data_IF_880054681322
#
_entry.id   IF_880054681322
#
_cell.length_a   1.000
_cell.length_b   1.000
_cell.length_c   1.000
_cell.angle_alpha   90.00
_cell.angle_beta   90.00
_cell.angle_gamma   90.00
#
_symmetry.space_group_name_H-M   'P 1'
#
loop_
_entity.id
_entity.type
_entity.pdbx_description
1 polymer ?
#
# COMPACT_ATOMS: atom_id res chain seq x y z
N UNK A 1 -17.75 -16.43 -17.02
CA UNK A 1 -17.54 -17.33 -15.46
C UNK A 1 -18.01 -16.23 -15.22
N UNK A 2 -18.52 -15.94 -13.70
CA UNK A 2 -19.48 -14.95 -12.87
C UNK A 2 -18.73 -13.17 -12.46
N UNK A 3 -17.05 -13.70 -12.59
CA UNK A 3 -15.77 -13.06 -13.00
C UNK A 3 -15.79 -12.14 -13.90
N UNK A 4 -15.92 -12.78 -14.78
CA UNK A 4 -15.69 -11.84 -16.66
C UNK A 4 -17.24 -11.20 -16.77
N UNK A 5 -18.08 -11.54 -16.40
CA UNK A 5 -19.46 -10.54 -16.40
C UNK A 5 -19.20 -8.94 -15.47
N UNK A 6 -18.95 -9.44 -14.55
CA UNK A 6 -18.60 -8.48 -13.27
C UNK A 6 -17.36 -7.92 -13.52
N UNK A 7 -17.01 -8.21 -13.65
CA UNK A 7 -15.68 -7.50 -14.66
C UNK A 7 -15.86 -6.35 -16.17
N UNK A 8 -16.77 -6.68 -16.50
CA UNK A 8 -17.30 -5.88 -18.00
C UNK A 8 -18.73 -5.65 -17.96
N UNK A 9 -19.20 -5.58 -16.70
CA UNK A 9 -20.35 -4.61 -15.44
C UNK A 9 -20.24 -4.01 -14.51
N UNK A 10 -20.84 -3.22 -14.15
CA UNK A 10 -20.79 -2.33 -12.93
C UNK A 10 -22.20 -2.23 -12.70
N UNK A 11 -22.53 -2.62 -11.13
CA UNK A 11 -23.81 -2.29 -10.46
C UNK A 11 -23.92 -1.24 -9.52
N UNK A 12 -24.95 -0.77 -9.66
CA UNK A 12 -24.67 0.51 -9.09
C UNK A 12 -26.17 0.73 -8.67
N UNK A 13 -26.36 1.35 -6.99
CA UNK A 13 -27.38 1.36 -6.35
C UNK A 13 -27.85 3.02 -6.44
N UNK A 14 -29.10 3.31 -7.38
CA UNK A 14 -29.47 4.48 -7.28
C UNK A 14 -30.89 4.46 -7.35
N UNK A 15 -31.27 5.58 -6.06
CA UNK A 15 -32.44 5.67 -5.67
C UNK A 15 -33.29 4.51 -5.40
N UNK A 16 -32.86 3.39 -4.54
CA UNK A 16 -33.32 2.06 -4.47
C UNK A 16 -33.53 1.23 -5.36
N UNK A 17 -33.30 1.45 -6.65
CA UNK A 17 -32.94 0.16 -7.76
C UNK A 17 -31.41 -0.40 -8.02
N UNK A 18 -31.35 -1.48 -8.32
CA UNK A 18 -29.79 -1.71 -8.67
C UNK A 18 -29.92 -1.67 -10.50
N UNK A 19 -29.14 -0.92 -10.85
CA UNK A 19 -28.59 -1.01 -12.80
C UNK A 19 -27.54 -1.78 -12.69
N UNK A 20 -27.83 -2.36 -13.35
CA UNK A 20 -26.20 -3.09 -13.54
C UNK A 20 -25.88 -2.18 -15.52
N UNK A 21 -24.79 -2.03 -15.75
CA UNK A 21 -24.19 -0.99 -16.87
C UNK A 21 -23.11 -1.63 -17.46
N UNK A 22 -23.33 -1.82 -18.72
CA UNK A 22 -21.87 -2.33 -19.17
C UNK A 22 -20.31 -1.33 -19.35
N UNK A 23 -19.03 -1.94 -19.05
CA UNK A 23 -18.52 -0.84 -19.06
C UNK A 23 -17.38 -0.91 -20.21
N UNK A 24 -16.76 0.19 -20.31
CA UNK A 24 -16.02 0.30 -21.32
C UNK A 24 -14.66 -0.77 -21.37
N UNK A 25 -14.15 -0.99 -22.43
CA UNK A 25 -12.66 -1.98 -22.36
C UNK A 25 -11.28 -1.15 -21.32
N UNK A 26 -11.63 -0.13 -21.86
CA UNK A 26 -10.67 0.21 -20.80
C UNK A 26 -10.52 0.29 -19.29
N UNK A 27 -12.24 0.61 -19.15
CA UNK A 27 -12.85 0.37 -17.81
C UNK A 27 -12.35 -0.96 -16.87
N UNK A 28 -12.39 -1.77 -17.96
CA UNK A 28 -12.81 -3.41 -17.53
C UNK A 28 -11.21 -4.00 -17.58
N UNK A 29 -10.21 -3.13 -17.89
CA UNK A 29 -9.16 -3.27 -17.67
C UNK A 29 -8.56 -3.05 -16.79
N UNK A 30 -8.52 -1.40 -16.13
CA UNK A 30 -8.69 -1.12 -14.86
C UNK A 30 -9.10 -1.84 -13.61
N UNK A 31 -10.30 -2.30 -13.88
CA UNK A 31 -10.93 -2.67 -12.83
C UNK A 31 -10.25 -4.46 -12.84
N UNK A 32 -9.73 -5.24 -13.94
CA UNK A 32 -8.66 -6.40 -13.91
C UNK A 32 -7.44 -5.63 -12.53
N UNK A 33 -6.55 -4.43 -13.26
CA UNK A 33 -5.60 -4.01 -12.61
C UNK A 33 -6.01 -3.76 -11.05
N UNK A 34 -6.41 -3.46 -11.02
CA UNK A 34 -7.08 -3.08 -9.69
C UNK A 34 -7.46 -4.43 -8.82
N UNK A 35 -8.20 -5.22 -9.05
CA UNK A 35 -8.38 -6.14 -8.44
C UNK A 35 -6.98 -7.36 -8.16
N UNK A 36 -6.24 -7.44 -9.34
CA UNK A 36 -4.98 -7.59 -8.76
C UNK A 36 -3.79 -7.85 -7.86
N UNK A 37 -3.87 -6.00 -8.24
CA UNK A 37 -3.15 -5.50 -7.09
C UNK A 37 -3.53 -6.18 -5.93
N UNK A 38 -5.19 -5.56 -5.80
CA UNK A 38 -5.99 -5.46 -3.93
C UNK A 38 -5.91 -6.97 -3.69
N UNK A 39 -5.70 -8.50 -4.45
CA UNK A 39 -5.41 -9.68 -4.00
C UNK A 39 -4.21 -9.61 -3.79
N UNK A 40 -3.22 -9.14 -4.47
CA UNK A 40 -1.73 -9.03 -4.26
C UNK A 40 -1.59 -8.37 -3.04
N UNK A 41 -2.24 -7.18 -2.64
CA UNK A 41 -1.94 -6.19 -1.35
C UNK A 41 -2.79 -7.02 -0.09
N UNK A 42 -3.64 -7.42 -0.22
CA UNK A 42 -4.23 -8.93 0.76
C UNK A 42 -3.51 -10.27 0.61
N UNK A 43 -2.80 -10.59 0.27
CA UNK A 43 -2.13 -11.66 0.38
C UNK A 43 -0.66 -11.47 1.09
N UNK A 44 0.20 -9.92 0.72
CA UNK A 44 1.51 -9.19 1.34
C UNK A 44 0.69 -9.19 3.08
N UNK A 45 -0.38 -8.35 2.81
CA UNK A 45 -0.78 -8.22 4.57
C UNK A 45 -0.93 -9.58 5.53
N UNK A 46 -2.01 -10.75 4.94
CA UNK A 46 -1.97 -11.93 5.11
C UNK A 46 -0.43 -12.69 5.50
N UNK A 47 0.47 -12.58 4.96
CA UNK A 47 1.73 -12.94 4.95
C UNK A 47 2.66 -12.21 6.16
N UNK A 48 2.52 -10.92 6.47
CA UNK A 48 2.72 -10.08 7.14
C UNK A 48 1.85 -10.48 8.37
N UNK A 49 1.01 -10.80 9.17
CA UNK A 49 -0.35 -10.93 9.81
C UNK A 49 0.72 -12.62 10.99
N UNK A 50 0.47 -13.25 9.28
CA UNK A 50 1.38 -14.45 10.05
C UNK A 50 2.76 -15.00 10.60
N UNK A 51 3.77 -13.79 9.62
CA UNK A 51 4.58 -13.76 10.43
C UNK A 51 4.53 -13.66 11.78
N UNK A 52 4.67 -12.05 12.03
CA UNK A 52 4.00 -11.44 13.33
C UNK A 52 3.47 -12.38 14.44
N UNK A 53 2.17 -12.94 14.17
CA UNK A 53 1.62 -14.08 14.47
C UNK A 53 2.26 -15.05 15.33
N UNK A 54 4.00 -15.53 14.78
CA UNK A 54 4.84 -16.73 14.68
C UNK A 54 5.91 -16.42 15.50
N UNK A 55 6.05 -14.94 15.35
CA UNK A 55 7.10 -14.19 15.99
C UNK A 55 6.68 -13.75 17.02
N UNK A 56 5.13 -13.22 17.56
CA UNK A 56 4.77 -12.98 18.67
C UNK A 56 5.49 -13.70 20.36
N UNK A 57 5.98 -12.98 21.35
CA UNK A 57 6.25 -13.72 22.29
C UNK A 57 5.17 -13.41 23.48
N UNK A 58 5.10 -14.52 24.02
CA UNK A 58 4.01 -14.26 25.05
C UNK A 58 4.61 -13.80 26.92
N UNK A 59 5.24 -12.73 26.36
CA UNK A 59 5.77 -11.85 27.87
C UNK A 59 4.49 -10.59 27.67
N UNK A 60 4.81 -10.41 28.78
CA UNK A 60 3.97 -8.78 29.19
C UNK A 60 4.64 -7.86 28.32
N UNK A 61 3.81 -7.12 27.85
CA UNK A 61 4.08 -5.64 27.13
C UNK A 61 5.84 -5.37 27.27
N UNK A 62 6.86 -5.44 26.41
CA UNK A 62 8.50 -5.03 26.57
C UNK A 62 8.37 -3.59 27.16
N UNK A 63 9.38 -3.03 27.97
CA UNK A 63 9.22 -2.28 28.30
C UNK A 63 10.13 -1.05 27.49
N UNK A 64 10.78 -1.63 26.68
CA UNK A 64 11.63 -0.75 26.07
C UNK A 64 11.85 -2.07 24.47
N UNK A 65 12.11 -1.41 23.31
CA UNK A 65 11.97 -1.84 22.29
C UNK A 65 13.44 -1.48 20.96
N UNK A 66 14.26 -2.09 20.51
CA UNK A 66 15.30 -1.75 19.31
C UNK A 66 14.02 -2.25 18.04
N UNK A 67 14.04 -0.54 16.90
CA UNK A 67 13.56 -0.65 15.91
C UNK A 67 14.51 -0.93 14.79
N UNK A 68 14.45 -1.45 13.60
CA UNK A 68 15.36 -1.65 12.59
C UNK A 68 14.53 -0.75 11.61
N UNK A 69 14.83 -0.13 10.31
CA UNK A 69 14.27 0.31 9.21
C UNK A 69 15.22 0.07 8.15
N UNK A 70 14.61 -0.51 7.50
CA UNK A 70 15.10 -0.56 6.00
C UNK A 70 13.79 -0.39 5.07
N UNK A 71 14.49 0.34 3.99
CA UNK A 71 13.64 1.20 3.07
C UNK A 71 14.15 1.63 2.21
N UNK A 72 13.74 1.85 0.71
CA UNK A 72 14.17 2.44 -0.60
C UNK A 72 14.84 3.17 -0.35
N UNK A 73 16.34 3.75 -1.16
CA UNK A 73 16.58 4.63 -1.08
C UNK A 73 16.11 5.56 -2.33
N UNK A 74 17.00 6.81 -2.13
CA UNK A 74 15.94 8.01 -3.07
C UNK A 74 16.64 7.40 -5.12
N UNK A 75 15.17 7.12 -5.23
CA UNK A 75 15.16 6.88 -6.85
C UNK A 75 15.10 8.47 -7.86
N UNK A 76 15.57 7.95 -8.64
CA UNK A 76 15.60 9.00 -9.98
C UNK A 76 15.80 8.22 -11.32
N UNK A 77 14.36 8.24 -12.29
CA UNK A 77 14.30 7.56 -13.23
C UNK A 77 14.23 8.38 -14.61
N UNK A 78 14.40 8.10 -15.55
CA UNK A 78 14.19 9.13 -16.94
C UNK A 78 12.44 9.41 -16.81
N UNK A 79 11.63 8.29 -16.36
CA UNK A 79 10.26 8.56 -15.83
C UNK A 79 10.14 8.14 -14.76
N UNK A 80 9.74 9.27 -13.52
CA UNK A 80 9.32 9.14 -12.19
C UNK A 80 8.03 8.47 -12.11
N UNK A 81 7.12 8.00 -11.66
CA UNK A 81 5.46 7.56 -11.54
C UNK A 81 5.54 8.06 -9.97
N UNK A 82 4.12 7.79 -9.64
CA UNK A 82 3.51 8.32 -8.02
C UNK A 82 3.79 7.39 -7.30
N UNK A 83 4.68 6.30 -7.39
CA UNK A 83 5.42 5.37 -7.01
C UNK A 83 6.39 6.15 -6.12
N UNK A 84 7.55 6.56 -7.77
CA UNK A 84 8.90 6.91 -7.14
C UNK A 84 9.10 8.28 -6.21
N UNK A 85 7.54 9.16 -6.48
CA UNK A 85 7.27 10.44 -5.78
C UNK A 85 7.03 9.72 -4.26
N UNK A 86 5.90 8.55 -3.87
CA UNK A 86 5.88 8.47 -2.44
C UNK A 86 7.11 7.69 -2.11
N UNK A 87 8.27 6.78 -2.86
CA UNK A 87 9.14 6.60 -2.22
C UNK A 87 10.52 7.72 -1.79
N UNK A 88 10.56 8.83 -2.61
CA UNK A 88 11.52 10.00 -2.60
C UNK A 88 10.94 11.31 -1.37
N UNK A 89 9.88 10.88 -1.15
CA UNK A 89 9.03 11.85 -0.16
C UNK A 89 9.20 11.20 0.80
N UNK A 90 9.36 10.01 1.36
CA UNK A 90 9.70 9.48 2.36
C UNK A 90 10.80 9.36 3.19
N UNK A 91 11.94 9.29 1.69
CA UNK A 91 13.21 9.41 1.95
C UNK A 91 13.66 11.00 2.37
N UNK A 92 12.72 12.20 1.58
CA UNK A 92 13.10 13.59 2.26
C UNK A 92 12.42 14.32 3.54
N UNK A 93 11.42 13.31 4.14
CA UNK A 93 11.11 13.04 5.57
C UNK A 93 11.79 12.49 6.72
N UNK A 94 12.77 11.41 6.22
CA UNK A 94 13.41 10.96 6.78
C UNK A 94 15.13 11.60 6.75
N UNK A 95 15.36 12.50 6.31
CA UNK A 95 16.30 13.39 6.14
C UNK A 95 16.16 14.19 7.16
N UNK A 96 15.22 15.34 6.67
CA UNK A 96 14.48 15.77 7.65
C UNK A 96 14.79 16.14 9.41
N UNK A 97 13.91 14.47 9.46
CA UNK A 97 13.77 14.23 11.02
C UNK A 97 15.39 14.04 11.26
N UNK A 98 16.05 13.77 10.39
CA UNK A 98 18.06 13.27 10.99
C UNK A 98 18.22 14.92 11.30
N UNK A 99 18.30 15.32 10.16
CA UNK A 99 19.14 17.10 10.33
C UNK A 99 18.47 17.23 11.95
N UNK A 100 17.57 17.40 12.11
CA UNK A 100 16.07 17.68 13.28
C UNK A 100 17.05 17.51 14.65
N UNK A 101 17.42 16.15 14.15
CA UNK A 101 18.11 15.51 15.83
C UNK A 101 19.67 15.88 16.25
N UNK A 102 19.78 15.75 14.88
CA UNK A 102 21.40 16.06 14.95
C UNK A 102 22.00 17.28 15.55
N UNK A 103 20.90 18.67 14.61
CA UNK A 103 20.96 20.09 14.96
C UNK A 103 20.81 20.62 16.46
N UNK A 104 19.80 19.48 16.75
CA UNK A 104 19.13 19.65 18.83
C UNK A 104 20.68 19.18 19.49
N UNK A 105 21.45 18.16 18.84
CA UNK A 105 22.79 18.02 19.62
C UNK A 105 23.67 18.61 20.09
N UNK A 106 23.85 18.88 18.69
CA UNK A 106 24.98 20.15 18.38
C UNK A 106 24.73 21.26 18.89
N UNK A 107 23.59 21.53 20.01
CA UNK A 107 23.73 23.22 20.37
C UNK A 107 23.82 22.94 22.22
#
# INVERSE_FOLDING_TARGET
SQMAHWLCHRRLAVRGEMLVKPMTGQQALEARDALAKQIYGQLFTWTVQRLNSALRTQRSKAKSFIGVLDIYGFETFDRNSFEQFCINYANEKLQQQFNRHVFHLEQ
#
